data_IF_200116965140
#
_entry.id   IF_200116965140
#
_cell.length_a   1.000
_cell.length_b   1.000
_cell.length_c   1.000
_cell.angle_alpha   90.00
_cell.angle_beta   90.00
_cell.angle_gamma   90.00
#
_symmetry.space_group_name_H-M   'P 1'
#
loop_
_entity.id
_entity.type
_entity.pdbx_description
1 polymer ?
#
# COMPACT_ATOMS: atom_id res chain seq x y z
N UNK A 1 5.61 -2.73 13.91
CA UNK A 1 7.18 -2.23 14.14
C UNK A 1 7.89 -1.18 12.99
N UNK A 2 8.04 -0.66 13.23
CA UNK A 2 9.33 0.27 11.99
C UNK A 2 10.68 0.33 12.16
N UNK A 3 11.30 -0.14 11.03
CA UNK A 3 12.50 0.10 11.09
C UNK A 3 13.46 1.80 11.05
N UNK A 4 13.68 2.31 11.78
CA UNK A 4 14.13 3.82 11.62
C UNK A 4 15.02 4.19 10.36
N UNK A 5 15.11 4.91 9.48
CA UNK A 5 16.30 5.51 8.46
C UNK A 5 15.19 4.76 7.22
N UNK A 6 14.48 3.82 7.40
CA UNK A 6 14.22 3.24 6.05
C UNK A 6 13.12 3.56 5.64
N UNK A 7 12.07 5.04 5.60
CA UNK A 7 11.70 5.52 4.90
C UNK A 7 12.17 6.81 3.94
N UNK A 8 13.82 6.93 3.92
CA UNK A 8 14.11 7.55 3.06
C UNK A 8 14.53 6.78 1.78
N UNK A 9 13.24 6.89 0.71
CA UNK A 9 13.69 6.51 -0.66
C UNK A 9 14.98 6.86 -1.10
N UNK A 10 15.38 6.16 -2.24
CA UNK A 10 16.69 6.11 -2.64
C UNK A 10 18.16 5.97 -2.00
N UNK A 11 18.04 6.40 -0.68
CA UNK A 11 18.97 6.42 0.58
C UNK A 11 19.73 4.62 0.42
N UNK A 12 21.19 4.23 0.10
CA UNK A 12 21.85 3.37 0.47
C UNK A 12 20.87 2.11 1.32
N UNK A 13 20.86 2.56 2.82
CA UNK A 13 20.30 1.63 3.57
C UNK A 13 18.70 1.06 3.16
N UNK A 14 18.22 2.35 2.97
CA UNK A 14 16.81 1.81 2.77
C UNK A 14 16.24 0.76 1.34
N UNK A 15 17.45 1.11 -0.07
CA UNK A 15 16.83 0.30 -0.76
C UNK A 15 17.95 -1.40 -0.52
N UNK A 16 18.94 -1.67 0.62
CA UNK A 16 19.51 -2.25 1.19
C UNK A 16 18.15 -3.14 1.51
N UNK A 17 17.60 -2.83 2.76
CA UNK A 17 16.25 -3.06 3.42
C UNK A 17 15.40 -3.77 1.93
N UNK A 18 15.11 -3.04 1.25
CA UNK A 18 13.93 -3.32 0.03
C UNK A 18 14.27 -4.70 -0.41
N UNK A 19 15.39 -4.94 -1.12
CA UNK A 19 16.17 -5.89 -1.51
C UNK A 19 16.20 -7.16 -0.72
N UNK A 20 16.81 -6.77 1.02
CA UNK A 20 16.53 -7.88 1.82
C UNK A 20 15.65 -8.64 2.43
N UNK A 21 14.54 -8.10 2.95
CA UNK A 21 13.46 -8.10 3.86
C UNK A 21 12.74 -9.11 3.06
N UNK A 22 12.12 -9.68 2.24
CA UNK A 22 11.31 -10.28 1.54
C UNK A 22 11.56 -11.64 1.99
N UNK A 23 13.22 -11.50 1.89
CA UNK A 23 13.96 -13.17 2.48
C UNK A 23 14.58 -12.82 3.19
N UNK A 24 14.15 -12.42 4.68
CA UNK A 24 14.94 -12.24 5.35
C UNK A 24 15.77 -13.01 6.08
N UNK A 25 14.84 -14.59 6.58
CA UNK A 25 15.92 -15.75 7.26
C UNK A 25 17.26 -16.18 5.96
N UNK A 26 16.95 -15.81 4.77
CA UNK A 26 17.95 -16.97 3.96
C UNK A 26 18.70 -15.53 3.58
N UNK A 27 18.62 -14.38 3.03
CA UNK A 27 19.33 -13.06 3.33
C UNK A 27 19.97 -12.20 4.49
N UNK A 28 19.41 -12.36 5.48
CA UNK A 28 20.20 -12.12 6.95
C UNK A 28 20.04 -12.65 7.87
N UNK A 29 20.11 -14.32 7.55
CA UNK A 29 20.22 -14.87 8.38
C UNK A 29 19.39 -15.24 9.78
N UNK A 30 18.49 -14.43 9.59
CA UNK A 30 17.11 -13.89 10.75
C UNK A 30 16.14 -14.02 10.36
N UNK A 31 14.73 -14.51 11.39
CA UNK A 31 13.75 -14.50 11.38
C UNK A 31 13.53 -13.16 11.38
N UNK A 32 12.16 -12.81 10.42
CA UNK A 32 11.38 -11.40 10.69
C UNK A 32 10.65 -10.84 12.15
N UNK A 33 10.66 -11.31 13.01
CA UNK A 33 10.63 -11.01 14.34
C UNK A 33 12.30 -10.94 15.02
N UNK A 34 13.07 -11.08 14.51
CA UNK A 34 14.59 -10.75 15.08
C UNK A 34 15.08 -9.32 14.40
N UNK A 35 14.61 -8.92 13.49
CA UNK A 35 14.56 -7.53 12.59
C UNK A 35 14.86 -6.74 13.78
N UNK A 36 16.34 -5.83 14.13
CA UNK A 36 15.56 -4.42 14.79
C UNK A 36 15.10 -3.83 14.03
N UNK A 37 14.05 -3.29 15.57
CA UNK A 37 12.78 -2.75 14.79
C UNK A 37 11.97 -1.69 16.10
N UNK A 38 11.59 -0.64 15.67
CA UNK A 38 11.17 0.04 16.85
C UNK A 38 9.44 -0.71 16.90
N UNK A 39 9.03 -0.75 18.10
CA UNK A 39 7.47 -0.54 18.09
C UNK A 39 7.23 0.64 18.03
N UNK A 40 6.10 0.90 17.09
CA UNK A 40 4.46 1.36 17.27
C UNK A 40 3.52 0.87 17.74
N UNK A 41 3.24 1.39 19.30
CA UNK A 41 2.02 0.66 20.17
C UNK A 41 0.96 1.62 19.82
N UNK A 42 -0.07 0.84 19.89
CA UNK A 42 -1.66 1.80 19.26
C UNK A 42 -2.62 0.95 19.95
N UNK A 43 -3.72 1.48 20.80
CA UNK A 43 -5.03 1.00 21.71
C UNK A 43 -5.77 0.97 20.69
N UNK A 44 -6.83 0.34 20.82
CA UNK A 44 -8.42 0.67 20.34
C UNK A 44 -8.60 2.15 19.90
N UNK A 45 -9.21 2.46 18.62
CA UNK A 45 -9.20 3.77 18.53
C UNK A 45 -8.18 5.13 18.09
N UNK A 46 -6.66 4.32 18.36
CA UNK A 46 -5.83 5.11 17.76
C UNK A 46 -5.83 5.22 16.31
N UNK A 47 -5.08 6.30 15.79
CA UNK A 47 -4.54 6.66 14.24
C UNK A 47 -3.95 6.09 14.20
N UNK A 48 -2.39 5.36 13.17
CA UNK A 48 -1.30 5.26 13.15
C UNK A 48 -0.94 6.11 11.85
N UNK A 49 -0.81 7.31 11.85
CA UNK A 49 0.10 7.86 10.75
C UNK A 49 1.74 7.69 10.27
N UNK A 50 1.95 6.85 9.03
CA UNK A 50 3.61 6.50 9.04
C UNK A 50 3.69 6.95 7.36
N UNK A 51 4.87 7.74 7.29
CA UNK A 51 5.53 7.47 5.48
C UNK A 51 5.33 5.72 5.13
N UNK A 52 4.39 6.05 3.75
CA UNK A 52 4.02 4.62 3.43
C UNK A 52 6.00 4.14 3.02
N UNK A 53 6.73 4.87 2.79
CA UNK A 53 8.23 4.41 2.44
C UNK A 53 8.51 3.60 3.48
N UNK A 54 8.08 3.95 4.54
CA UNK A 54 9.06 2.90 5.99
C UNK A 54 9.09 1.66 6.12
N UNK A 55 9.50 0.98 6.40
CA UNK A 55 9.74 -0.60 6.54
C UNK A 55 9.41 -1.01 7.70
N UNK A 56 7.76 -1.66 7.49
CA UNK A 56 6.87 -1.79 8.75
C UNK A 56 6.73 -3.34 8.51
N UNK A 57 6.17 -4.06 9.47
CA UNK A 57 5.66 -5.26 10.30
C UNK A 57 4.39 -5.43 11.12
N UNK A 58 3.48 -5.62 11.44
CA UNK A 58 2.50 -5.82 12.64
C UNK A 58 3.21 -6.99 13.13
N UNK A 59 2.62 -7.02 14.49
CA UNK A 59 3.19 -8.65 15.23
C UNK A 59 2.17 -8.11 15.98
N UNK A 60 2.35 -9.18 17.06
CA UNK A 60 1.57 -9.25 18.40
C UNK A 60 -0.12 -9.51 18.30
N UNK A 61 -0.48 -9.15 17.02
CA UNK A 61 -1.90 -9.30 17.21
C UNK A 61 -3.25 -10.60 17.02
N UNK A 62 -3.96 -11.02 17.22
CA UNK A 62 -4.98 -11.77 17.16
C UNK A 62 -5.72 -11.78 16.12
N UNK A 63 -6.62 -12.70 15.64
CA UNK A 63 -7.84 -12.50 14.56
C UNK A 63 -8.61 -12.16 15.43
N UNK A 64 -8.48 -10.99 16.53
CA UNK A 64 -9.92 -10.46 16.59
C UNK A 64 -9.31 -8.74 16.50
N UNK A 65 -8.55 -8.78 15.94
CA UNK A 65 -8.00 -7.33 15.08
C UNK A 65 -8.44 -7.23 14.05
N UNK A 66 -9.21 -5.96 13.76
CA UNK A 66 -9.64 -5.39 12.20
C UNK A 66 -8.79 -4.65 11.97
N UNK A 67 -8.00 -4.73 10.77
CA UNK A 67 -6.81 -3.49 10.28
C UNK A 67 -8.17 -2.94 8.98
N UNK A 68 -7.89 -1.15 8.89
CA UNK A 68 -8.09 -0.10 7.58
C UNK A 68 -7.33 0.39 7.55
N UNK A 69 -6.90 0.41 6.24
CA UNK A 69 -5.22 1.00 5.92
C UNK A 69 -5.99 1.86 4.76
N UNK A 70 -5.75 2.89 5.15
CA UNK A 70 -5.68 4.21 3.90
C UNK A 70 -4.25 4.65 3.36
N UNK A 71 -3.78 4.33 2.07
CA UNK A 71 -2.51 5.09 1.79
C UNK A 71 -3.15 6.51 0.85
N UNK A 72 -2.42 7.42 1.43
CA UNK A 72 -2.37 8.83 0.86
C UNK A 72 -1.50 8.89 -0.13
N UNK A 73 -1.45 9.59 -1.16
CA UNK A 73 -0.30 10.56 -1.87
C UNK A 73 -0.74 11.59 -2.23
N UNK A 74 0.40 12.50 -2.30
CA UNK A 74 -0.18 13.43 -2.82
C UNK A 74 -0.34 13.70 -4.13
N UNK A 75 -0.71 14.71 -5.03
CA UNK A 75 -1.23 14.91 -6.28
C UNK A 75 -0.14 14.81 -7.23
N UNK A 76 -0.37 14.11 -8.39
CA UNK A 76 1.00 13.79 -9.24
C UNK A 76 1.02 14.77 -10.07
N UNK A 77 2.21 14.94 -10.23
CA UNK A 77 2.20 15.94 -11.66
C UNK A 77 2.16 15.61 -13.12
N UNK A 78 1.59 16.02 -14.22
CA UNK A 78 1.30 15.84 -15.48
C UNK A 78 1.93 14.79 -16.14
N UNK A 79 3.52 14.97 -15.88
CA UNK A 79 4.37 13.98 -16.49
C UNK A 79 4.68 12.57 -15.49
N UNK A 80 3.95 12.68 -14.21
CA UNK A 80 3.76 11.81 -13.53
C UNK A 80 2.64 10.76 -13.95
N UNK A 81 1.82 11.18 -14.55
CA UNK A 81 0.55 10.45 -14.82
C UNK A 81 0.88 9.10 -14.99
N UNK A 82 2.13 8.63 -15.64
CA UNK A 82 2.22 7.55 -16.20
C UNK A 82 2.57 6.45 -15.13
N UNK A 83 3.06 6.95 -14.25
CA UNK A 83 3.40 6.04 -12.53
C UNK A 83 2.29 6.49 -11.75
N UNK A 84 1.27 6.87 -11.73
CA UNK A 84 0.09 6.68 -11.11
C UNK A 84 -0.69 5.87 -12.13
N UNK A 85 -0.76 5.47 -13.26
CA UNK A 85 -1.79 4.89 -14.31
C UNK A 85 -1.03 3.56 -14.15
N UNK A 86 0.54 2.91 -13.73
CA UNK A 86 0.76 1.88 -13.54
C UNK A 86 0.21 1.60 -11.83
N UNK A 87 0.38 2.61 -11.05
CA UNK A 87 -0.28 2.34 -9.40
C UNK A 87 -1.87 1.55 -9.68
N UNK A 88 -2.84 2.44 -10.16
CA UNK A 88 -4.03 1.78 -11.01
C UNK A 88 -3.85 0.55 -11.26
N UNK A 89 -3.09 0.70 -12.40
CA UNK A 89 -2.89 -1.34 -12.72
C UNK A 89 -2.67 -2.44 -12.24
N UNK A 90 -2.08 -1.85 -11.27
CA UNK A 90 -1.07 -2.95 -9.81
C UNK A 90 -2.60 -3.27 -8.88
N UNK A 91 -3.53 -2.14 -8.97
CA UNK A 91 -5.31 -2.75 -8.41
C UNK A 91 -5.64 -3.89 -8.82
N UNK A 92 -5.60 -4.11 -10.24
CA UNK A 92 -6.35 -4.97 -10.83
C UNK A 92 -6.12 -6.23 -10.08
N UNK A 93 -4.83 -6.88 -9.69
CA UNK A 93 -4.96 -7.76 -8.60
C UNK A 93 -5.69 -8.33 -7.47
N UNK A 94 -6.87 -7.18 -7.31
CA UNK A 94 -7.57 -7.49 -6.44
C UNK A 94 -9.17 -7.59 -7.02
N UNK A 95 -8.90 -7.94 -8.55
CA UNK A 95 -10.09 -7.90 -8.86
C UNK A 95 -11.71 -6.86 -9.05
N UNK A 96 -11.36 -5.23 -8.65
CA UNK A 96 -11.74 -4.17 -8.54
C UNK A 96 -12.75 -3.77 -9.34
N UNK A 97 -13.74 -3.25 -9.72
CA UNK A 97 -13.86 -2.64 -11.09
C UNK A 97 -13.65 -0.85 -11.01
N UNK A 98 -12.91 -0.28 -9.33
CA UNK A 98 -12.51 1.03 -9.38
C UNK A 98 -11.92 1.07 -8.46
N UNK A 99 -10.94 2.26 -8.97
CA UNK A 99 -9.76 2.32 -7.86
C UNK A 99 -10.61 2.49 -6.39
N UNK A 100 -11.60 3.61 -6.21
CA UNK A 100 -12.29 3.13 -5.17
C UNK A 100 -13.63 2.73 -4.99
N UNK A 101 -14.23 2.28 -3.73
CA UNK A 101 -15.11 1.45 -3.49
C UNK A 101 -16.55 2.53 -3.13
N UNK A 102 -17.56 1.86 -3.85
CA UNK A 102 -18.97 2.88 -3.46
C UNK A 102 -18.96 3.36 -2.43
N UNK A 103 -19.03 3.06 -1.29
CA UNK A 103 -19.05 3.95 0.06
C UNK A 103 -18.13 5.13 0.21
N UNK A 104 -17.06 5.42 -0.42
CA UNK A 104 -16.64 6.68 -0.89
C UNK A 104 -16.67 7.37 -1.49
N UNK A 105 -17.24 6.91 -2.92
CA UNK A 105 -17.66 7.66 -3.41
C UNK A 105 -19.09 8.91 -3.34
N UNK A 106 -19.93 7.36 -2.69
CA UNK A 106 -21.55 7.90 -2.62
C UNK A 106 -21.42 9.36 -1.37
N UNK A 107 -19.88 9.42 -0.63
CA UNK A 107 -19.83 10.10 0.69
C UNK A 107 -19.13 10.91 0.79
N UNK A 108 -18.51 11.24 -0.62
CA UNK A 108 -17.63 12.26 -0.82
C UNK A 108 -17.90 13.33 -0.78
N UNK A 109 -17.38 14.49 -0.15
CA UNK A 109 -17.84 15.91 -0.79
C UNK A 109 -17.17 16.63 -1.55
N UNK A 110 -17.87 17.62 -2.21
CA UNK A 110 -16.82 18.66 -3.07
C UNK A 110 -15.70 18.21 -2.49
N UNK A 111 -15.06 18.87 -1.39
CA UNK A 111 -13.80 19.09 -0.66
C UNK A 111 -13.04 17.33 -0.79
N UNK A 112 -13.83 16.45 -0.30
CA UNK A 112 -13.19 14.92 -0.63
C UNK A 112 -12.77 14.45 -1.90
N UNK A 113 -13.88 14.99 -2.63
CA UNK A 113 -13.86 14.78 -4.35
C UNK A 113 -12.44 15.06 -5.06
N UNK A 114 -11.69 16.41 -4.72
CA UNK A 114 -10.25 17.19 -4.88
C UNK A 114 -9.45 15.80 -4.65
N UNK A 115 -9.58 14.95 -3.96
CA UNK A 115 -8.55 14.13 -3.43
C UNK A 115 -8.98 12.75 -4.49
N UNK A 116 -9.71 12.34 -4.88
CA UNK A 116 -10.38 11.49 -5.36
C UNK A 116 -10.58 11.34 -7.07
N UNK A 117 -10.52 12.59 -7.73
CA UNK A 117 -10.45 12.85 -8.94
C UNK A 117 -9.49 12.64 -10.13
N UNK A 118 -8.28 12.51 -9.64
CA UNK A 118 -7.23 12.31 -10.51
C UNK A 118 -6.88 10.74 -10.70
N UNK A 119 -6.78 10.23 -9.72
CA UNK A 119 -7.37 8.34 -10.21
C UNK A 119 -8.35 7.98 -10.61
N UNK A 120 -9.14 9.08 -10.44
CA UNK A 120 -10.92 8.61 -10.80
C UNK A 120 -10.45 8.51 -12.63
N UNK A 121 -10.00 9.72 -12.83
CA UNK A 121 -9.71 10.40 -14.03
C UNK A 121 -8.77 9.17 -14.83
N UNK A 122 -7.81 8.33 -14.09
CA UNK A 122 -6.57 7.58 -14.82
C UNK A 122 -7.11 6.11 -14.42
N UNK A 123 -8.23 5.90 -14.34
CA UNK A 123 -8.58 4.20 -14.06
C UNK A 123 -9.17 3.38 -15.20
N UNK A 124 -9.38 4.22 -16.80
CA UNK A 124 -10.09 3.73 -17.73
C UNK A 124 -9.37 2.59 -18.26
N UNK A 125 -8.15 2.30 -18.14
CA UNK A 125 -7.66 1.19 -18.48
C UNK A 125 -7.86 -0.22 -17.33
N UNK A 126 -8.13 0.14 -15.73
CA UNK A 126 -8.46 -1.00 -14.51
C UNK A 126 -9.25 -1.54 -15.41
N UNK A 127 -10.33 -1.80 -15.92
CA UNK A 127 -11.16 -2.88 -16.73
C UNK A 127 -10.59 -4.49 -17.10
N UNK A 128 -9.76 -3.54 -17.93
CA UNK A 128 -8.80 -4.89 -19.34
C UNK A 128 -7.50 -4.94 -18.24
N UNK A 129 -6.97 -4.55 -17.34
CA UNK A 129 -5.54 -5.24 -16.20
C UNK A 129 -6.21 -6.04 -15.14
N UNK A 130 -7.83 -6.27 -15.34
CA UNK A 130 -8.76 -6.97 -13.90
C UNK A 130 -9.14 -8.07 -15.08
N UNK A 131 -9.24 -7.76 -16.41
CA UNK A 131 -9.55 -9.12 -16.97
C UNK A 131 -7.95 -9.97 -17.28
N UNK A 132 -6.96 -9.45 -17.62
CA UNK A 132 -5.58 -9.82 -17.38
C UNK A 132 -5.19 -10.56 -16.75
N UNK A 133 -5.60 -9.80 -15.27
CA UNK A 133 -5.43 -10.56 -13.78
C UNK A 133 -5.85 -11.37 -13.54
N UNK A 134 -7.33 -11.91 -14.12
CA UNK A 134 -8.48 -12.93 -13.79
C UNK A 134 -7.87 -14.06 -14.71
N UNK A 135 -6.78 -14.39 -16.30
CA UNK A 135 -6.34 -15.61 -16.79
C UNK A 135 -5.17 -15.79 -16.37
N UNK A 136 -4.77 -15.16 -15.09
CA UNK A 136 -3.35 -15.58 -14.57
C UNK A 136 -3.91 -15.50 -12.78
N UNK A 137 -4.60 -15.13 -12.44
CA UNK A 137 -4.98 -15.46 -11.11
C UNK A 137 -5.88 -16.80 -10.69
N UNK A 138 -5.61 -17.35 -9.83
CA UNK A 138 -6.60 -18.17 -9.17
C UNK A 138 -7.91 -18.13 -8.49
N UNK A 139 -7.39 -17.03 -7.88
CA UNK A 139 -8.83 -16.12 -6.56
C UNK A 139 -7.74 -14.36 -6.44
N UNK A 140 -8.33 -13.80 -6.67
CA UNK A 140 -7.62 -12.30 -6.12
C UNK A 140 -6.86 -12.11 -4.76
N UNK A 141 -5.98 -10.98 -5.12
CA UNK A 141 -5.09 -10.69 -3.60
C UNK A 141 -6.41 -10.81 -2.48
N UNK A 142 -5.77 -11.01 -1.47
CA UNK A 142 -5.92 -10.06 -0.37
C UNK A 142 -5.01 -9.36 0.68
N UNK A 143 -5.45 -8.31 1.12
CA UNK A 143 -4.70 -7.43 0.97
C UNK A 143 -3.82 -7.76 2.32
#
# INVERSE_FOLDING_TARGET
RVIPGSQHYGDRFAEALQANLRGAPETLGISGNQIPAIALTSNPGDVVVFNQNTKHSAWGGGNRRRMFTINCTARYADDELPLLRNEVAALARFWIDSVYGEAMLATATPERMVHLAQPLAQQDHLAEEVRKAKLTMKEPARG
#
